data_IF_861867725212
#
_entry.id   IF_861867725212
#
_cell.length_a   1.000
_cell.length_b   1.000
_cell.length_c   1.000
_cell.angle_alpha   90.00
_cell.angle_beta   90.00
_cell.angle_gamma   90.00
#
_symmetry.space_group_name_H-M   'P 1'
#
loop_
_entity.id
_entity.type
_entity.pdbx_description
1 polymer ?
#
# COMPACT_ATOMS: atom_id res chain seq x y z
N UNK A 1 11.91 -35.09 19.37
CA UNK A 1 10.47 -34.42 19.26
C UNK A 1 10.15 -32.67 18.83
N UNK A 2 10.87 -31.85 18.54
CA UNK A 2 10.93 -30.37 18.82
C UNK A 2 9.94 -29.96 18.32
N UNK A 3 9.24 -29.18 19.66
CA UNK A 3 8.14 -28.16 19.16
C UNK A 3 8.43 -27.28 18.61
N UNK A 4 7.97 -26.31 18.05
CA UNK A 4 8.25 -25.34 17.21
C UNK A 4 7.82 -24.08 18.16
N UNK A 5 8.45 -23.73 18.80
CA UNK A 5 8.47 -22.23 19.80
C UNK A 5 8.00 -20.92 18.56
N UNK A 6 7.02 -20.74 18.73
CA UNK A 6 5.89 -19.35 17.90
C UNK A 6 6.17 -18.56 19.20
N UNK A 7 7.32 -17.73 18.96
CA UNK A 7 7.63 -16.54 19.92
C UNK A 7 6.04 -15.62 19.81
N UNK A 8 5.14 -15.46 20.51
CA UNK A 8 4.29 -14.41 20.81
C UNK A 8 5.07 -12.62 20.13
N UNK A 9 6.18 -12.78 20.50
CA UNK A 9 6.65 -11.57 20.07
C UNK A 9 7.08 -11.42 18.74
N UNK A 10 6.42 -10.07 17.95
CA UNK A 10 6.91 -9.93 16.68
C UNK A 10 8.83 -10.07 16.63
N UNK A 11 9.04 -10.26 15.47
CA UNK A 11 11.03 -9.97 15.41
C UNK A 11 10.93 -8.38 15.95
N UNK A 12 11.93 -8.32 16.40
CA UNK A 12 12.78 -6.87 16.79
C UNK A 12 12.85 -5.78 15.99
N UNK A 13 12.93 -6.05 14.67
CA UNK A 13 13.35 -5.46 13.84
C UNK A 13 12.23 -4.70 12.86
N UNK A 14 10.72 -5.17 13.00
CA UNK A 14 9.39 -4.83 12.53
C UNK A 14 8.98 -3.18 12.72
N UNK A 15 9.53 -2.51 11.97
CA UNK A 15 9.32 -0.90 12.35
C UNK A 15 7.93 -0.92 11.94
N UNK A 16 7.44 -0.59 12.99
CA UNK A 16 5.63 -0.27 13.02
C UNK A 16 5.19 0.35 12.38
N UNK A 17 5.78 1.69 11.84
CA UNK A 17 5.88 2.37 11.03
C UNK A 17 5.52 2.11 9.42
N UNK A 18 6.13 0.83 9.08
CA UNK A 18 6.42 0.52 7.65
C UNK A 18 4.87 -0.47 7.39
N UNK A 19 4.30 -0.73 5.81
CA UNK A 19 3.61 -1.58 5.74
C UNK A 19 4.35 -3.05 6.03
N UNK A 20 3.55 -4.06 6.31
CA UNK A 20 4.06 -5.39 5.76
C UNK A 20 3.43 -6.09 4.58
N UNK A 21 4.78 -5.62 4.01
CA UNK A 21 4.81 -5.44 1.90
C UNK A 21 4.68 -7.33 2.00
N UNK A 22 4.00 -7.79 1.77
CA UNK A 22 4.04 -9.30 0.55
C UNK A 22 5.25 -9.27 -0.36
N UNK A 23 6.03 -10.50 -0.40
CA UNK A 23 7.12 -11.00 -1.46
C UNK A 23 6.44 -11.02 -2.71
N UNK A 24 6.74 -9.96 -3.57
CA UNK A 24 6.98 -10.36 -4.82
C UNK A 24 5.69 -10.35 -5.87
N UNK A 25 4.87 -10.80 -6.25
CA UNK A 25 3.34 -10.87 -7.04
C UNK A 25 2.02 -10.62 -6.09
N UNK A 26 2.62 -11.17 -4.72
CA UNK A 26 1.71 -10.80 -3.78
C UNK A 26 1.36 -9.20 -3.13
N UNK A 27 2.61 -8.74 -3.32
CA UNK A 27 2.81 -6.94 -2.77
C UNK A 27 1.59 -6.45 -2.84
N UNK A 28 1.06 -6.16 -4.38
CA UNK A 28 0.21 -4.65 -4.60
C UNK A 28 -1.43 -5.77 -4.38
N UNK A 29 -1.57 -7.44 -4.20
CA UNK A 29 -3.02 -7.44 -4.00
C UNK A 29 -3.28 -7.34 -2.60
N UNK A 30 -2.38 -7.73 -1.82
CA UNK A 30 -2.58 -7.40 -0.03
C UNK A 30 -2.51 -5.96 0.10
N UNK A 31 -1.97 -5.12 -0.62
CA UNK A 31 -1.68 -3.64 -0.39
C UNK A 31 -2.60 -3.14 -0.77
N UNK A 32 -3.60 -3.26 -1.78
CA UNK A 32 -5.20 -3.00 -1.98
C UNK A 32 -6.04 -3.72 -0.78
N UNK A 33 -6.16 -4.38 -0.18
CA UNK A 33 -6.61 -4.75 0.72
C UNK A 33 -6.65 -4.46 1.81
N UNK A 34 -5.29 -3.92 2.36
CA UNK A 34 -4.61 -2.87 3.25
C UNK A 34 -4.89 -1.75 2.97
N UNK A 35 -5.74 -1.11 1.83
CA UNK A 35 -5.72 0.59 1.56
C UNK A 35 -7.55 0.31 1.70
N UNK A 36 -8.09 -0.50 1.80
CA UNK A 36 -9.69 -0.85 2.53
C UNK A 36 -9.83 -1.21 3.93
N UNK A 37 -8.52 -1.45 4.17
CA UNK A 37 -8.93 -1.77 6.16
C UNK A 37 -9.53 -0.16 6.83
N UNK A 38 -10.54 -0.83 7.32
CA UNK A 38 -11.47 0.45 8.39
C UNK A 38 -10.01 1.02 9.48
N UNK A 39 -8.52 -0.06 9.62
CA UNK A 39 -7.88 0.84 10.15
C UNK A 39 -6.87 2.10 9.63
N UNK A 40 -7.17 3.20 10.24
CA UNK A 40 -6.71 4.68 9.66
C UNK A 40 -5.03 4.38 9.36
N UNK A 41 -4.39 3.82 10.08
CA UNK A 41 -2.93 3.30 10.63
C UNK A 41 -2.43 2.15 9.49
N UNK A 42 -3.35 1.36 9.04
CA UNK A 42 -2.79 0.45 8.27
C UNK A 42 -2.91 0.85 7.02
N UNK A 43 -4.20 1.84 6.51
CA UNK A 43 -4.56 2.27 5.44
C UNK A 43 -3.23 3.88 5.40
N UNK A 44 -2.78 4.27 6.12
CA UNK A 44 -1.93 5.27 5.92
C UNK A 44 -0.58 4.56 5.65
N UNK A 45 -0.08 3.40 6.32
CA UNK A 45 1.29 2.67 5.35
C UNK A 45 0.85 2.01 4.22
N UNK A 46 -0.38 1.27 4.11
CA UNK A 46 -0.43 0.92 2.54
C UNK A 46 -0.13 2.06 1.59
N UNK A 47 -0.55 3.41 2.00
CA UNK A 47 -0.76 4.23 0.84
C UNK A 47 0.93 4.36 0.99
N UNK A 48 1.47 4.85 1.69
CA UNK A 48 3.06 5.37 1.80
C UNK A 48 3.62 3.72 0.98
N UNK A 49 3.69 2.99 1.60
CA UNK A 49 4.18 1.96 0.80
C UNK A 49 3.60 2.02 -1.03
N UNK A 50 2.40 2.14 -1.48
CA UNK A 50 1.90 2.34 -2.53
C UNK A 50 3.11 3.33 -3.10
N UNK A 51 3.01 4.66 -2.39
CA UNK A 51 3.79 5.92 -3.12
C UNK A 51 5.36 5.67 -3.64
N UNK A 52 5.85 4.79 -2.32
CA UNK A 52 7.23 3.78 -2.59
C UNK A 52 6.92 3.38 -3.78
N UNK A 53 6.25 2.50 -4.44
CA UNK A 53 5.96 1.96 -5.75
C UNK A 53 5.63 2.32 -6.59
N UNK A 54 4.81 2.91 -6.95
CA UNK A 54 4.45 3.89 -8.22
C UNK A 54 5.11 4.70 -8.79
N UNK A 55 6.58 4.72 -8.84
CA UNK A 55 7.73 5.45 -9.15
C UNK A 55 8.10 4.46 -10.55
N UNK A 56 8.14 3.25 -10.20
CA UNK A 56 8.00 2.21 -10.73
C UNK A 56 7.03 1.60 -12.02
N UNK A 57 7.57 2.07 -13.13
CA UNK A 57 6.31 2.19 -14.37
C UNK A 57 5.77 0.86 -14.51
N UNK A 58 6.78 0.05 -14.17
CA UNK A 58 6.03 -1.84 -14.49
C UNK A 58 5.05 -1.66 -13.07
N UNK A 59 5.36 -1.27 -11.72
CA UNK A 59 4.56 -1.70 -10.78
C UNK A 59 2.88 -0.49 -10.96
N UNK A 60 3.40 0.52 -11.91
CA UNK A 60 2.61 1.16 -12.40
C UNK A 60 1.33 0.34 -12.86
N UNK A 61 1.72 -0.06 -14.20
CA UNK A 61 0.83 -0.96 -14.73
C UNK A 61 0.39 -1.82 -14.42
N UNK A 62 0.84 -2.50 -13.39
CA UNK A 62 0.51 -3.80 -12.08
C UNK A 62 -0.77 -3.48 -11.23
N UNK A 63 -0.27 -2.26 -11.10
CA UNK A 63 -1.30 -1.77 -9.76
C UNK A 63 -3.05 -1.37 -10.63
N UNK A 64 -2.74 -0.74 -11.84
CA UNK A 64 -4.03 -0.31 -12.75
C UNK A 64 -4.96 -1.40 -13.08
N UNK A 65 -3.77 -2.75 -13.50
CA UNK A 65 -4.33 -3.85 -13.80
C UNK A 65 -5.31 -4.84 -12.93
N UNK A 66 -4.72 -4.76 -11.63
CA UNK A 66 -5.17 -4.48 -9.98
C UNK A 66 -6.74 -4.08 -9.57
N UNK A 67 -7.15 -2.51 -10.40
CA UNK A 67 -8.04 -1.97 -10.09
C UNK A 67 -7.73 -0.99 -8.73
N UNK A 68 -6.39 -0.52 -8.28
CA UNK A 68 -6.05 0.28 -7.65
C UNK A 68 -6.94 1.99 -7.75
N UNK A 69 -6.78 2.05 -8.85
CA UNK A 69 -7.88 3.55 -9.18
C UNK A 69 -9.16 3.69 -8.71
N UNK A 70 -10.13 2.51 -8.45
CA UNK A 70 -11.13 2.70 -7.78
C UNK A 70 -10.80 2.91 -6.70
N UNK A 71 -9.95 2.08 -5.86
CA UNK A 71 -9.65 2.37 -4.14
C UNK A 71 -9.04 3.97 -4.17
N UNK A 72 -8.20 4.24 -4.91
CA UNK A 72 -7.88 5.63 -4.92
C UNK A 72 -8.98 6.38 -4.75
N UNK A 73 -9.79 6.47 -5.93
CA UNK A 73 -10.73 7.23 -6.14
C UNK A 73 -11.79 7.55 -4.90
N UNK A 74 -11.76 6.84 -4.31
CA UNK A 74 -12.64 6.32 -3.03
C UNK A 74 -11.91 6.98 -1.88
N UNK A 75 -10.80 7.06 -2.20
CA UNK A 75 -9.05 7.61 -0.98
C UNK A 75 -9.71 9.11 -0.97
N UNK A 76 -9.88 9.49 -2.14
CA UNK A 76 -9.92 11.55 -2.21
C UNK A 76 -11.28 11.74 -1.22
N UNK A 77 -12.02 11.20 -1.11
CA UNK A 77 -13.15 11.16 -0.38
C UNK A 77 -12.98 10.90 1.14
N UNK A 78 -12.08 10.59 1.73
CA UNK A 78 -11.62 10.01 2.95
C UNK A 78 -11.85 11.34 4.12
N UNK A 79 -11.91 10.88 5.50
CA UNK A 79 -12.29 11.78 6.36
C UNK A 79 -10.51 12.74 6.39
N UNK A 80 -9.36 11.91 6.59
CA UNK A 80 -8.21 12.03 7.16
C UNK A 80 -7.50 12.67 5.96
N UNK A 81 -6.49 13.53 6.07
CA UNK A 81 -6.25 15.12 5.70
C UNK A 81 -4.89 14.22 4.49
N UNK A 82 -4.12 13.31 5.66
CA UNK A 82 -2.89 12.69 5.16
C UNK A 82 -3.68 11.93 3.81
N UNK A 83 -4.48 10.71 4.21
CA UNK A 83 -4.60 9.44 3.36
C UNK A 83 -5.29 10.63 1.49
N UNK A 84 -6.43 11.29 2.14
CA UNK A 84 -6.16 12.42 0.87
C UNK A 84 -5.30 13.07 -0.12
N UNK A 85 -4.26 13.36 0.89
CA UNK A 85 -3.09 14.10 0.40
C UNK A 85 -2.08 13.16 -0.69
N UNK A 86 -2.14 11.78 -0.13
CA UNK A 86 -0.95 10.82 -0.26
C UNK A 86 -2.15 10.59 -1.47
N UNK A 87 -3.26 10.10 -1.81
CA UNK A 87 -3.47 9.32 -2.34
C UNK A 87 -3.82 10.50 -3.81
N UNK A 88 -3.66 11.61 -3.44
CA UNK A 88 -3.70 12.68 -4.67
C UNK A 88 -1.98 12.58 -5.04
N UNK A 89 -0.93 12.40 -4.23
CA UNK A 89 0.34 12.03 -5.04
C UNK A 89 0.19 10.85 -6.06
N UNK A 90 -0.18 10.13 -5.29
CA UNK A 90 0.00 8.49 -6.13
C UNK A 90 -0.43 9.00 -7.45
N UNK A 91 -1.78 9.32 -7.54
CA UNK A 91 -2.52 9.71 -8.34
C UNK A 91 -1.68 10.57 -9.66
N UNK A 92 -1.33 11.45 -8.89
CA UNK A 92 -0.27 12.89 -10.23
C UNK A 92 1.02 11.67 -10.51
N UNK A 93 1.99 11.20 -9.84
CA UNK A 93 2.92 10.26 -9.99
C UNK A 93 2.35 9.06 -11.52
N UNK A 94 1.42 8.51 -11.30
CA UNK A 94 0.54 7.02 -12.05
C UNK A 94 0.00 8.17 -13.21
N UNK A 95 -0.39 8.91 -13.28
CA UNK A 95 -0.62 10.31 -14.53
C UNK A 95 0.44 10.47 -15.13
N UNK A 96 1.89 10.86 -15.12
CA UNK A 96 2.81 11.30 -14.94
C UNK A 96 3.50 10.40 -16.25
N UNK A 97 3.35 9.10 -16.00
CA UNK A 97 3.33 7.37 -16.31
C UNK A 97 3.21 8.08 -17.81
N UNK A 98 1.76 8.18 -17.53
CA UNK A 98 0.60 7.58 -19.00
C UNK A 98 0.93 8.54 -19.96
N UNK A 99 2.21 9.54 -19.95
CA UNK A 99 1.84 10.34 -21.04
C UNK A 99 3.25 10.29 -21.68
N UNK A 100 3.98 9.25 -21.42
CA UNK A 100 5.11 9.04 -21.91
C UNK A 100 5.31 7.86 -23.08
#
# INVERSE_FOLDING_TARGET
MAQPRISACPPPDTDPTKAALAFGRRALPKLNEELQSPQLLTQQRALMALCDLVHDPEKVYQAIALGFLDSLKNLLEHQDQIVRQKATEVLSIMTSHAIG
#
